data_IF_769606982832
#
_entry.id   IF_769606982832
#
_cell.length_a   1.000
_cell.length_b   1.000
_cell.length_c   1.000
_cell.angle_alpha   90.00
_cell.angle_beta   90.00
_cell.angle_gamma   90.00
#
_symmetry.space_group_name_H-M   'P 1'
#
loop_
_entity.id
_entity.type
_entity.pdbx_description
1 polymer ?
#
# COMPACT_ATOMS: atom_id res chain seq x y z
N UNK A 1 -3.97 0.38 9.36
CA UNK A 1 -2.59 0.64 8.52
C UNK A 1 -2.81 0.16 7.11
N UNK A 2 -2.45 1.02 6.31
CA UNK A 2 -2.55 1.21 4.49
C UNK A 2 -1.33 -0.02 3.63
N UNK A 3 -1.53 -0.17 2.72
CA UNK A 3 -0.80 -0.44 2.02
C UNK A 3 0.17 0.14 0.91
N UNK A 4 0.87 0.46 0.99
CA UNK A 4 1.84 1.01 0.65
C UNK A 4 2.62 0.53 -0.64
N UNK A 5 2.91 0.83 -2.16
CA UNK A 5 3.97 0.41 -2.67
C UNK A 5 4.35 1.11 -2.76
N UNK A 6 5.73 0.39 -2.58
CA UNK A 6 7.09 1.25 -2.77
C UNK A 6 8.04 0.54 -4.35
N UNK A 7 8.33 1.89 -4.60
CA UNK A 7 9.06 1.27 -6.01
C UNK A 7 10.92 2.16 -5.61
N UNK A 8 11.39 0.86 -5.60
CA UNK A 8 12.94 1.10 -5.71
C UNK A 8 13.88 0.76 -6.65
N UNK A 9 14.66 1.88 -7.04
CA UNK A 9 15.63 1.23 -8.34
C UNK A 9 16.69 0.64 -7.80
N UNK A 10 16.84 -0.73 -7.67
CA UNK A 10 18.38 -1.15 -7.22
C UNK A 10 19.28 -1.02 -8.21
N UNK A 11 19.86 -0.79 -8.92
CA UNK A 11 20.56 -0.89 -9.54
C UNK A 11 20.86 0.64 -10.38
N UNK A 12 20.83 1.97 -9.76
CA UNK A 12 20.34 3.11 -10.77
C UNK A 12 21.85 3.57 -11.38
N UNK A 13 23.09 2.71 -11.42
CA UNK A 13 24.12 3.17 -12.41
C UNK A 13 24.74 2.12 -13.06
N UNK A 14 23.85 0.90 -13.14
CA UNK A 14 23.59 -0.23 -13.97
C UNK A 14 25.10 -1.12 -14.20
N UNK A 15 25.53 -1.18 -12.61
CA UNK A 15 26.62 -2.10 -12.31
C UNK A 15 26.73 -3.23 -12.03
N UNK A 16 24.88 -4.01 -11.56
CA UNK A 16 24.80 -5.37 -11.07
C UNK A 16 24.83 -6.29 -12.73
N UNK A 17 25.57 -7.05 -12.04
CA UNK A 17 25.56 -8.54 -13.59
C UNK A 17 24.12 -8.94 -12.98
N UNK A 18 23.79 -9.89 -14.20
CA UNK A 18 22.98 -11.26 -14.28
C UNK A 18 22.34 -11.65 -13.03
N UNK A 19 23.33 -12.34 -12.65
CA UNK A 19 23.69 -13.45 -11.60
C UNK A 19 23.14 -12.74 -9.89
N UNK A 20 23.89 -11.40 -10.07
CA UNK A 20 23.49 -10.15 -8.84
C UNK A 20 22.52 -9.79 -8.74
N UNK A 21 21.56 -9.59 -9.95
CA UNK A 21 20.31 -9.05 -10.00
C UNK A 21 19.30 -10.14 -9.44
N UNK A 22 19.16 -11.58 -9.84
CA UNK A 22 19.04 -12.58 -9.72
C UNK A 22 19.06 -13.19 -7.97
N UNK A 23 19.94 -13.28 -7.92
CA UNK A 23 20.65 -13.66 -6.13
C UNK A 23 19.82 -12.49 -5.23
N UNK A 24 20.26 -11.24 -5.70
CA UNK A 24 19.29 -10.39 -4.86
C UNK A 24 17.75 -10.61 -4.77
N UNK A 25 17.24 -10.52 -6.32
CA UNK A 25 15.52 -10.54 -6.01
C UNK A 25 15.31 -12.19 -4.89
N UNK A 26 15.75 -12.79 -5.69
CA UNK A 26 15.30 -14.05 -4.45
C UNK A 26 15.68 -13.80 -3.25
N UNK A 27 16.96 -13.14 -2.84
CA UNK A 27 17.07 -12.70 -1.56
C UNK A 27 15.93 -11.91 -0.80
N UNK A 28 15.97 -10.95 -1.33
CA UNK A 28 14.91 -10.13 -1.27
C UNK A 28 13.03 -10.46 -1.23
N UNK A 29 12.96 -11.67 -1.81
CA UNK A 29 11.77 -12.40 -1.75
C UNK A 29 11.50 -13.05 0.08
N UNK A 30 12.90 -13.43 0.67
CA UNK A 30 12.82 -14.40 1.47
C UNK A 30 12.70 -12.93 2.92
N UNK A 31 13.68 -11.77 2.63
CA UNK A 31 13.80 -10.73 3.77
C UNK A 31 12.40 -9.81 3.96
N UNK A 32 12.14 -9.80 2.88
CA UNK A 32 10.81 -8.90 2.58
C UNK A 32 9.67 -10.00 3.42
N UNK A 33 9.17 -11.21 3.12
CA UNK A 33 8.28 -11.74 3.66
C UNK A 33 8.58 -11.32 5.63
N UNK A 34 10.20 -11.90 5.57
CA UNK A 34 10.39 -12.09 7.54
C UNK A 34 10.26 -10.69 7.85
N UNK A 35 10.14 -9.82 6.80
CA UNK A 35 9.31 -8.18 7.99
C UNK A 35 8.57 -7.87 7.23
N UNK A 36 7.84 -8.71 7.52
CA UNK A 36 6.04 -8.48 7.04
C UNK A 36 5.65 -7.60 5.77
N UNK A 37 6.21 -7.99 4.54
CA UNK A 37 5.94 -6.96 3.45
C UNK A 37 5.97 -8.17 2.43
N UNK A 38 5.50 -7.78 1.21
CA UNK A 38 5.58 -8.32 -0.33
C UNK A 38 5.89 -7.49 -1.17
N UNK A 39 6.59 -8.54 -2.26
CA UNK A 39 7.61 -8.32 -3.41
C UNK A 39 6.47 -8.28 -4.80
N UNK A 40 6.82 -7.32 -5.89
CA UNK A 40 6.08 -7.89 -6.94
C UNK A 40 7.19 -9.05 -7.94
N UNK A 41 6.77 -10.08 -7.93
CA UNK A 41 7.96 -10.84 -8.51
C UNK A 41 8.75 -10.36 -10.12
N UNK A 42 9.47 -9.90 -10.43
CA UNK A 42 10.18 -9.60 -11.95
C UNK A 42 11.46 -9.74 -12.37
N UNK A 43 11.30 -10.24 -13.43
CA UNK A 43 12.61 -10.28 -14.10
C UNK A 43 13.95 -8.90 -13.99
N UNK A 44 14.07 -8.50 -13.18
CA UNK A 44 15.16 -7.43 -13.39
C UNK A 44 16.26 -7.47 -14.55
N UNK A 45 16.74 -8.36 -14.84
CA UNK A 45 18.15 -8.88 -15.76
C UNK A 45 17.30 -8.51 -16.92
N UNK A 46 16.10 -8.77 -17.21
CA UNK A 46 15.41 -8.62 -18.61
C UNK A 46 14.51 -6.66 -18.65
N UNK A 47 14.95 -6.24 -17.46
CA UNK A 47 14.74 -4.89 -17.49
C UNK A 47 15.53 -4.09 -17.62
N UNK A 48 15.14 -2.79 -19.00
CA UNK A 48 16.18 -1.84 -18.84
C UNK A 48 17.13 -1.26 -17.69
N UNK A 49 18.02 -1.17 -18.20
CA UNK A 49 19.45 -0.91 -16.98
C UNK A 49 18.67 0.31 -16.42
N UNK A 50 17.92 1.26 -16.99
CA UNK A 50 17.44 2.67 -16.09
C UNK A 50 16.53 2.49 -15.22
N UNK A 51 15.57 1.52 -15.59
CA UNK A 51 14.73 0.97 -15.08
C UNK A 51 14.79 -1.00 -14.13
N UNK A 52 15.40 -0.64 -13.45
CA UNK A 52 15.83 -2.40 -13.08
C UNK A 52 15.05 -1.51 -11.42
N UNK A 53 13.68 -1.75 -11.25
CA UNK A 53 13.03 -1.03 -10.27
C UNK A 53 12.63 -2.36 -9.58
N UNK A 54 12.70 -2.65 -8.55
CA UNK A 54 11.13 -3.69 -7.79
C UNK A 54 10.47 -2.90 -6.81
N UNK A 55 9.13 -3.48 -6.94
CA UNK A 55 7.73 -3.05 -5.87
C UNK A 55 7.62 -3.81 -5.37
N UNK A 56 8.01 -2.97 -3.75
CA UNK A 56 7.82 -3.64 -2.36
C UNK A 56 6.00 -3.11 -1.83
N UNK A 57 5.69 -4.01 -1.31
CA UNK A 57 4.08 -3.60 -0.62
C UNK A 57 4.23 -3.98 0.83
N UNK A 58 4.39 -2.51 1.02
CA UNK A 58 4.50 -2.60 2.48
C UNK A 58 2.88 -1.94 3.19
N UNK A 59 2.66 -2.82 4.74
CA UNK A 59 2.20 -2.07 5.53
C UNK A 59 2.59 -1.26 6.50
N UNK A 60 2.77 0.09 6.06
CA UNK A 60 2.58 1.29 6.83
C UNK A 60 1.77 2.55 7.36
N UNK A 61 2.13 3.14 8.13
CA UNK A 61 1.18 4.33 8.73
C UNK A 61 1.42 5.80 7.38
N UNK A 62 2.64 5.78 6.97
CA UNK A 62 2.74 7.02 6.60
C UNK A 62 4.33 6.50 5.34
N UNK A 63 4.34 7.85 4.53
CA UNK A 63 5.59 7.47 3.18
C UNK A 63 6.82 7.22 3.42
N UNK A 64 6.77 7.57 4.81
CA UNK A 64 8.75 7.96 5.06
C UNK A 64 8.79 6.79 5.68
N UNK A 65 7.96 6.01 6.74
CA UNK A 65 8.37 4.71 7.41
C UNK A 65 8.31 3.65 6.25
N UNK A 66 7.56 3.70 4.93
CA UNK A 66 7.55 2.86 3.85
C UNK A 66 8.37 2.40 3.26
N UNK A 67 8.93 3.96 2.70
CA UNK A 67 10.61 4.13 2.28
C UNK A 67 11.27 3.70 2.76
N UNK A 68 11.83 3.87 4.08
CA UNK A 68 13.01 3.71 4.66
C UNK A 68 12.92 2.06 4.92
N UNK A 69 11.84 1.50 5.57
CA UNK A 69 12.15 0.01 5.14
C UNK A 69 12.55 -0.05 3.88
N UNK A 70 12.16 -0.06 2.65
CA UNK A 70 11.82 -0.66 1.51
C UNK A 70 13.58 -0.36 1.13
N UNK A 71 14.09 1.12 1.21
CA UNK A 71 15.32 1.27 1.34
C UNK A 71 16.44 0.00 1.98
N UNK A 72 16.23 -0.03 2.90
CA UNK A 72 16.73 -0.87 3.95
C UNK A 72 16.79 -2.45 3.43
N UNK A 73 15.92 -2.33 3.16
CA UNK A 73 15.80 -4.35 2.36
C UNK A 73 16.38 -4.53 1.25
N UNK A 74 16.44 -3.08 0.23
CA UNK A 74 16.73 -3.33 -0.97
C UNK A 74 18.69 -3.28 -0.70
N UNK A 75 19.10 -2.74 0.38
CA UNK A 75 20.26 -2.14 0.30
C UNK A 75 21.14 -3.39 0.84
N UNK A 76 20.19 -4.19 1.92
CA UNK A 76 21.43 -5.19 2.30
C UNK A 76 21.39 -6.66 1.31
N UNK A 77 20.41 -6.61 0.38
CA UNK A 77 20.78 -7.58 -0.63
C UNK A 77 21.56 -7.32 -2.00
N UNK A 78 21.10 -6.12 -2.31
CA UNK A 78 21.76 -5.76 -4.17
C UNK A 78 23.18 -4.93 -3.41
N UNK A 79 23.92 -4.83 -4.39
CA UNK A 79 25.56 -4.47 -4.53
C UNK A 79 25.78 -3.05 -4.67
N UNK A 80 24.58 -2.50 -5.63
CA UNK A 80 24.62 -1.18 -5.64
C UNK A 80 23.91 -0.41 -5.00
N UNK A 81 24.04 0.80 -4.47
CA UNK A 81 23.21 1.64 -3.85
C UNK A 81 21.83 1.75 -4.03
N UNK A 82 20.13 1.46 -3.50
CA UNK A 82 19.29 1.88 -3.92
C UNK A 82 18.63 2.84 -4.05
N UNK A 83 18.06 3.56 -5.11
CA UNK A 83 17.71 4.81 -5.42
C UNK A 83 16.06 4.68 -5.24
N UNK A 84 15.36 5.40 -4.55
CA UNK A 84 14.09 5.56 -3.74
C UNK A 84 13.50 6.20 -4.83
N UNK A 85 12.20 5.29 -5.36
CA UNK A 85 11.52 5.64 -6.69
C UNK A 85 10.11 6.32 -5.56
N UNK A 86 8.47 6.34 -6.40
CA UNK A 86 7.28 7.20 -6.18
C UNK A 86 7.28 5.44 -4.89
N UNK A 87 6.66 6.22 -3.76
CA UNK A 87 5.96 5.21 -2.96
C UNK A 87 4.14 5.98 -3.11
N UNK A 88 3.18 5.03 -3.31
CA UNK A 88 1.99 5.03 -3.57
C UNK A 88 1.38 4.05 -2.83
N UNK A 89 -0.10 4.55 -2.23
CA UNK A 89 -1.40 4.04 -1.44
C UNK A 89 -2.01 2.96 -2.70
N UNK A 90 -2.43 1.90 -2.65
CA UNK A 90 -3.47 1.10 -3.10
C UNK A 90 -4.42 0.57 -1.49
N UNK A 91 -5.82 0.95 -2.32
CA UNK A 91 -6.94 0.31 -2.19
C UNK A 91 -7.08 -1.21 -2.49
N UNK A 92 -7.33 -1.89 -1.45
CA UNK A 92 -7.35 -3.27 -1.40
C UNK A 92 -9.31 -3.36 -0.84
N UNK A 93 -9.78 -2.59 -0.77
CA UNK A 93 -11.05 -2.88 -0.09
C UNK A 93 -11.07 -3.17 1.15
N UNK A 94 -10.55 -2.87 1.95
CA UNK A 94 -10.34 -3.66 3.35
C UNK A 94 -10.91 -2.40 4.12
N UNK A 95 -10.91 -2.79 5.80
CA UNK A 95 -11.42 -1.88 6.97
C UNK A 95 -10.21 -0.64 7.26
N UNK A 96 -9.09 -1.46 7.26
CA UNK A 96 -8.04 -0.69 6.95
C UNK A 96 -8.15 1.05 5.85
N UNK A 97 -8.65 0.64 4.79
CA UNK A 97 -9.10 1.62 3.90
C UNK A 97 -9.84 2.13 4.40
N UNK A 98 -11.20 2.09 4.80
CA UNK A 98 -12.15 2.30 5.25
C UNK A 98 -11.77 3.48 6.02
N UNK A 99 -10.56 3.44 7.44
CA UNK A 99 -10.07 3.55 8.47
C UNK A 99 -8.73 4.76 7.88
N UNK A 100 -8.55 4.43 6.64
CA UNK A 100 -7.78 5.18 6.05
C UNK A 100 -8.68 6.67 5.23
N UNK A 101 -9.46 6.55 5.02
CA UNK A 101 -10.19 7.45 4.17
C UNK A 101 -11.34 8.29 4.99
N UNK A 102 -11.44 7.88 6.63
CA UNK A 102 -12.03 8.67 7.64
C UNK A 102 -10.77 9.44 8.08
N UNK A 103 -10.06 8.63 7.99
CA UNK A 103 -8.24 9.62 8.96
C UNK A 103 -8.29 10.62 7.73
N UNK A 104 -7.84 10.78 6.41
CA UNK A 104 -8.00 11.38 5.30
C UNK A 104 -8.96 12.56 5.81
N UNK A 105 -9.80 12.18 6.44
CA UNK A 105 -11.19 13.45 6.92
C UNK A 105 -11.03 14.04 8.11
N UNK A 106 -10.14 13.69 8.83
CA UNK A 106 -10.13 13.75 10.08
C UNK A 106 -11.12 13.12 10.84
N UNK A 107 -12.11 12.32 10.38
CA UNK A 107 -12.57 11.51 11.19
C UNK A 107 -12.43 10.65 11.85
N UNK A 108 -13.20 9.48 12.65
CA UNK A 108 -13.27 8.60 12.91
C UNK A 108 -14.60 7.79 13.35
N UNK A 109 -14.57 6.04 12.93
CA UNK A 109 -15.99 5.77 13.17
C UNK A 109 -15.97 4.49 13.37
N UNK A 110 -16.80 3.94 13.74
CA UNK A 110 -16.73 2.41 13.50
C UNK A 110 -16.98 1.33 12.23
N UNK A 111 -16.61 0.54 11.99
CA UNK A 111 -16.78 -0.18 10.38
C UNK A 111 -17.37 -2.18 10.99
N UNK A 112 -18.36 -1.82 10.37
CA UNK A 112 -18.79 -3.52 10.42
C UNK A 112 -19.26 -3.63 9.13
N UNK A 113 -18.66 -5.06 9.01
CA UNK A 113 -18.62 -5.78 7.48
C UNK A 113 -19.86 -6.80 7.45
N UNK A 114 -20.20 -7.25 6.65
CA UNK A 114 -21.74 -8.06 5.86
C UNK A 114 -21.41 -8.53 4.82
N UNK A 115 -21.09 -9.83 4.82
CA UNK A 115 -21.20 -10.66 3.28
C UNK A 115 -22.59 -10.24 2.69
N UNK A 116 -22.63 -9.40 1.35
CA UNK A 116 -24.15 -9.72 0.84
C UNK A 116 -24.04 -11.01 -0.39
N UNK A 117 -25.10 -10.48 -0.50
CA UNK A 117 -25.80 -12.00 -1.45
C UNK A 117 -25.10 -11.71 -3.05
N UNK A 118 -24.47 -10.87 -3.65
CA UNK A 118 -23.74 -10.81 -4.99
C UNK A 118 -22.39 -11.19 -5.09
N UNK A 119 -22.01 -11.98 -3.38
CA UNK A 119 -20.54 -11.76 -3.45
C UNK A 119 -19.78 -10.58 -3.32
N UNK A 120 -20.38 -9.58 -3.01
CA UNK A 120 -19.52 -8.45 -2.54
C UNK A 120 -19.96 -7.97 -0.94
N UNK A 121 -19.33 -7.38 -0.61
CA UNK A 121 -19.52 -7.03 0.94
C UNK A 121 -19.77 -5.92 1.05
N UNK A 122 -21.16 -5.79 2.26
CA UNK A 122 -21.77 -4.30 2.78
C UNK A 122 -21.38 -3.50 3.96
N UNK A 123 -20.78 -2.46 3.80
CA UNK A 123 -20.23 -1.93 5.06
C UNK A 123 -21.00 -0.56 5.47
N UNK A 124 -21.09 -0.87 6.83
CA UNK A 124 -21.82 -0.19 7.52
C UNK A 124 -21.05 0.46 8.39
N UNK A 125 -20.62 1.84 8.30
CA UNK A 125 -19.50 2.86 8.75
C UNK A 125 -20.64 4.14 9.68
N UNK A 126 -20.70 3.78 11.30
CA UNK A 126 -20.68 4.28 11.82
C UNK A 126 -20.15 5.60 12.86
N UNK A 127 -20.67 6.97 11.78
CA UNK A 127 -19.69 8.03 12.63
C UNK A 127 -20.98 9.12 13.92
N UNK A 128 -19.82 10.51 14.13
CA UNK A 128 -20.60 11.05 15.05
C UNK A 128 -21.28 12.36 14.14
N UNK A 129 -22.22 12.40 14.87
CA UNK A 129 -23.75 13.65 13.70
C UNK A 129 -22.44 14.83 13.78
N UNK A 130 -21.79 15.49 14.80
CA UNK A 130 -21.21 16.73 14.61
C UNK A 130 -20.19 16.88 13.75
N UNK A 131 -19.47 15.38 13.39
CA UNK A 131 -18.57 15.76 12.17
C UNK A 131 -18.99 15.76 10.96
N UNK A 132 -20.70 15.14 10.62
CA UNK A 132 -21.04 15.73 8.96
C UNK A 132 -21.57 16.89 8.94
N UNK A 133 -21.66 17.60 10.17
CA UNK A 133 -22.08 19.12 9.78
C UNK A 133 -20.75 20.15 9.66
N UNK A 134 -19.41 19.20 9.41
CA UNK A 134 -18.55 20.15 8.79
C UNK A 134 -17.80 19.53 7.74
N UNK A 135 -18.37 17.48 7.18
CA UNK A 135 -17.96 17.62 6.05
C UNK A 135 -19.29 16.76 5.51
N UNK A 136 -19.57 17.60 5.03
CA UNK A 136 -20.86 16.80 3.96
C UNK A 136 -20.49 14.96 3.64
N UNK A 137 -21.82 14.21 4.07
CA UNK A 137 -21.90 13.41 4.34
C UNK A 137 -21.83 12.28 2.74
N UNK A 138 -22.03 13.07 1.68
CA UNK A 138 -22.08 12.29 0.19
C UNK A 138 -20.38 12.31 -0.16
N UNK A 139 -19.35 13.10 0.72
CA UNK A 139 -18.12 13.21 0.50
C UNK A 139 -17.47 12.49 0.68
N UNK A 140 -17.71 11.72 1.92
CA UNK A 140 -17.45 10.69 2.79
C UNK A 140 -17.79 9.32 2.37
N UNK A 141 -18.99 9.29 1.56
CA UNK A 141 -19.45 8.31 1.26
C UNK A 141 -18.96 7.83 -0.20
N UNK A 142 -18.83 8.95 -1.32
CA UNK A 142 -18.57 8.67 -2.20
C UNK A 142 -16.73 8.13 -2.28
N UNK A 143 -16.21 9.04 -1.06
CA UNK A 143 -14.50 8.27 -1.01
C UNK A 143 -14.29 7.05 -0.56
N UNK A 144 -15.52 6.43 0.29
CA UNK A 144 -15.50 5.26 1.07
C UNK A 144 -15.96 4.01 0.25
N UNK A 145 -17.23 4.15 -0.91
CA UNK A 145 -17.36 3.56 -1.71
C UNK A 145 -16.29 3.46 -3.46
N UNK A 146 -15.15 4.45 -3.29
CA UNK A 146 -14.33 4.07 -4.03
C UNK A 146 -13.18 3.19 -3.84
N UNK A 147 -12.78 3.25 -2.24
CA UNK A 147 -11.75 3.22 -1.67
C UNK A 147 -12.25 1.13 -1.38
N UNK A 148 -13.56 1.06 -1.16
CA UNK A 148 -13.92 0.03 -0.84
C UNK A 148 -14.01 -1.05 -1.64
N UNK A 149 -14.53 -0.27 -3.14
CA UNK A 149 -15.25 -0.93 -4.35
C UNK A 149 -16.01 -2.04 -3.53
N UNK A 150 -17.26 -1.38 -3.01
CA UNK A 150 -18.28 -2.43 -2.24
C UNK A 150 -19.37 -1.15 -1.72
N UNK A 151 -20.51 -1.92 -1.29
CA UNK A 151 -21.63 -1.09 -0.80
C UNK A 151 -21.63 -0.21 0.73
N UNK A 152 -21.67 0.86 0.06
CA UNK A 152 -21.40 1.64 1.93
C UNK A 152 -22.67 1.85 2.28
N UNK A 153 -23.09 1.73 3.74
CA UNK A 153 -23.87 2.78 4.52
C UNK A 153 -23.21 3.30 5.60
N UNK A 154 -23.49 5.15 5.49
CA UNK A 154 -23.17 5.69 6.88
C UNK A 154 -24.68 6.10 8.14
N UNK A 155 -23.95 6.00 8.79
CA UNK A 155 -25.19 5.59 10.10
C UNK A 155 -24.56 6.49 10.87
N UNK A 156 -25.50 7.46 11.34
CA UNK A 156 -25.19 8.40 12.74
C UNK A 156 -25.02 7.83 14.07
N UNK A 157 -24.46 8.58 15.09
CA UNK A 157 -24.86 8.51 16.84
C UNK A 157 -23.73 9.85 17.28
#
# INVERSE_FOLDING_TARGET
MRTAVVRVNVDPESVCTVSQLRDGMAALLGLARDAGADVVENDLAAMPAARREVELLITAEDVDEARDLAIRLCGSVFAAEPAPGVVTFISRGTDDDAHGVLSGFGLTGDIERTPGDDGFDIVYVTLRERDLERIPESRVHTALEASLNCEVHIRTV
#
